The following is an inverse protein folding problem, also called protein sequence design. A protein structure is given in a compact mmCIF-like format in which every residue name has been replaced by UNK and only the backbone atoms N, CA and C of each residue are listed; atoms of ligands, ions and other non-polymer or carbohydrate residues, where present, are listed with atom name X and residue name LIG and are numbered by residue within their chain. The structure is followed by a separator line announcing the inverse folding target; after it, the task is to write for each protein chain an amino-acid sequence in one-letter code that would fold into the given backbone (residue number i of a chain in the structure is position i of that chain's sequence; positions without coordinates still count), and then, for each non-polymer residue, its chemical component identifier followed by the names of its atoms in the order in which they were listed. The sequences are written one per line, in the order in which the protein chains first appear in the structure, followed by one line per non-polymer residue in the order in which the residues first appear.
data_IF_079843273011
#
_entry.id   IF_079843273011
#
_cell.length_a   1.000
_cell.length_b   1.000
_cell.length_c   1.000
_cell.angle_alpha   90.00
_cell.angle_beta   90.00
_cell.angle_gamma   90.00
#
_symmetry.space_group_name_H-M   'P 1'
#
loop_
_entity.id
_entity.type
_entity.pdbx_description
1 polymer ?
#
# COMPACT_ATOMS: atom_id res chain seq x y z
N UNK A 1 -1.48 -13.71 50.49
CA UNK A 1 -0.23 -14.69 49.85
C UNK A 1 0.26 -16.20 49.99
N UNK A 2 -0.18 -15.64 48.39
CA UNK A 2 -0.43 -17.55 48.16
C UNK A 2 1.17 -17.73 47.26
N UNK A 3 1.42 -18.96 48.12
CA UNK A 3 3.02 -19.52 47.58
C UNK A 3 2.45 -20.55 46.31
N UNK A 4 3.27 -20.12 44.94
CA UNK A 4 2.98 -20.88 43.67
C UNK A 4 3.81 -22.23 43.75
N UNK A 5 3.33 -23.12 44.11
CA UNK A 5 3.39 -24.64 43.76
C UNK A 5 4.64 -24.34 42.52
N UNK A 6 5.57 -24.63 42.21
CA UNK A 6 6.46 -25.38 41.38
C UNK A 6 6.74 -26.54 41.01
N UNK A 7 5.79 -26.76 39.96
CA UNK A 7 5.60 -28.10 39.39
C UNK A 7 7.07 -28.09 38.85
N UNK A 8 8.00 -29.14 39.15
CA UNK A 8 9.10 -30.00 39.32
C UNK A 8 9.00 -30.12 37.21
N UNK A 9 10.31 -29.51 36.55
CA UNK A 9 10.77 -30.11 35.05
C UNK A 9 10.68 -31.38 34.85
N UNK A 10 10.34 -32.29 34.47
CA UNK A 10 10.52 -34.10 34.54
C UNK A 10 11.73 -34.13 33.07
N UNK A 11 12.27 -34.80 33.63
CA UNK A 11 13.40 -35.09 32.67
C UNK A 11 13.00 -35.61 31.03
N UNK A 12 13.37 -35.08 30.34
CA UNK A 12 13.03 -35.66 28.91
C UNK A 12 13.68 -36.93 28.65
N UNK A 13 13.39 -37.62 28.30
CA UNK A 13 13.42 -39.10 28.19
C UNK A 13 13.85 -38.84 26.59
N UNK A 14 15.04 -39.80 26.29
CA UNK A 14 15.43 -39.32 24.81
C UNK A 14 15.20 -40.14 23.66
N UNK A 15 13.81 -40.46 23.25
CA UNK A 15 13.10 -40.66 22.66
C UNK A 15 11.81 -40.08 21.98
N UNK A 16 11.26 -39.13 23.46
CA UNK A 16 9.95 -38.48 23.12
C UNK A 16 10.80 -37.29 22.09
N UNK A 17 10.06 -37.16 21.17
CA UNK A 17 9.75 -35.75 20.35
C UNK A 17 9.24 -35.11 20.76
N UNK A 18 9.62 -33.99 21.41
CA UNK A 18 8.61 -32.79 21.84
C UNK A 18 7.90 -32.42 20.49
N UNK A 19 6.54 -32.27 20.97
CA UNK A 19 5.55 -31.84 19.99
C UNK A 19 5.85 -30.54 20.21
N UNK A 20 6.85 -29.74 19.02
CA UNK A 20 6.95 -28.70 19.02
C UNK A 20 6.02 -28.04 18.32
N UNK A 21 4.98 -27.60 18.67
CA UNK A 21 4.10 -27.05 17.90
C UNK A 21 4.22 -25.90 17.02
N UNK A 22 5.56 -25.47 16.86
CA UNK A 22 6.15 -24.71 16.12
C UNK A 22 6.22 -25.08 14.77
N UNK A 23 6.34 -26.38 14.48
CA UNK A 23 5.63 -27.23 13.15
C UNK A 23 4.76 -27.16 12.40
N UNK A 24 3.83 -26.74 13.35
CA UNK A 24 2.21 -26.85 12.57
C UNK A 24 2.25 -25.17 12.68
N UNK A 25 3.16 -24.53 12.90
CA UNK A 25 2.88 -23.03 12.57
C UNK A 25 2.55 -22.76 10.67
N UNK A 26 1.77 -22.94 10.53
CA UNK A 26 1.46 -22.65 8.92
C UNK A 26 1.53 -21.03 9.40
N UNK A 27 2.30 -20.34 8.51
CA UNK A 27 2.43 -18.86 8.37
C UNK A 27 1.20 -18.29 7.99
N UNK A 28 0.19 -17.84 8.55
CA UNK A 28 -0.94 -17.57 8.16
C UNK A 28 -0.97 -15.95 7.14
N UNK A 29 -1.18 -16.52 5.53
CA UNK A 29 -1.18 -15.96 4.71
C UNK A 29 -0.91 -14.35 5.26
N UNK A 30 -0.40 -13.91 5.07
CA UNK A 30 -1.05 -12.38 5.24
C UNK A 30 -1.34 -11.27 3.93
N UNK A 31 -2.63 -12.08 3.93
CA UNK A 31 -3.33 -11.44 2.68
C UNK A 31 -4.70 -12.03 2.95
N UNK A 32 -5.88 -11.71 2.53
CA UNK A 32 -7.28 -11.56 2.71
C UNK A 32 -7.94 -13.04 2.42
N UNK A 33 -8.04 -13.82 3.88
CA UNK A 33 -8.78 -14.79 3.74
C UNK A 33 -9.84 -14.78 3.33
N UNK A 34 -10.12 -14.31 2.12
CA UNK A 34 -12.11 -14.45 1.74
C UNK A 34 -12.29 -16.25 2.19
N UNK A 35 -13.33 -16.32 2.91
CA UNK A 35 -13.78 -17.85 2.93
C UNK A 35 -14.25 -18.00 1.80
N UNK A 36 -14.28 -19.22 1.82
CA UNK A 36 -14.70 -20.01 0.20
C UNK A 36 -16.56 -19.57 -0.02
N UNK A 37 -16.38 -18.68 -0.46
CA UNK A 37 -18.44 -18.32 -1.03
C UNK A 37 -18.04 -16.66 -0.62
N UNK A 38 -17.38 -16.08 -0.15
CA UNK A 38 -16.89 -14.76 0.49
C UNK A 38 -16.62 -13.80 -0.83
N UNK A 39 -17.02 -12.30 -0.97
CA UNK A 39 -16.63 -11.14 -1.95
C UNK A 39 -15.52 -10.89 -1.59
N UNK A 40 -14.32 -11.44 -2.27
CA UNK A 40 -12.72 -11.27 -1.88
C UNK A 40 -12.67 -9.53 -1.93
N UNK A 41 -13.64 -9.14 -2.61
CA UNK A 41 -13.25 -7.08 -2.61
C UNK A 41 -13.94 -6.96 -1.00
N UNK A 42 -15.18 -7.30 -0.32
CA UNK A 42 -15.99 -6.82 0.89
C UNK A 42 -14.51 -7.18 1.90
N UNK A 43 -14.44 -8.33 1.91
CA UNK A 43 -12.77 -9.02 2.55
C UNK A 43 -12.20 -8.25 2.51
N UNK A 44 -11.38 -7.73 1.28
CA UNK A 44 -10.26 -6.93 1.54
C UNK A 44 -10.69 -5.36 1.96
N UNK A 45 -11.52 -4.58 1.92
CA UNK A 45 -12.09 -3.59 2.27
C UNK A 45 -12.08 -3.45 3.61
N UNK A 46 -12.83 -4.75 4.24
CA UNK A 46 -12.49 -4.80 6.02
C UNK A 46 -11.53 -4.99 6.25
N UNK A 47 -10.69 -5.89 5.35
CA UNK A 47 -9.61 -5.76 6.29
C UNK A 47 -8.38 -4.78 6.28
N UNK A 48 -8.39 -3.89 5.17
CA UNK A 48 -8.06 -2.37 5.25
C UNK A 48 -8.57 -1.48 5.85
N UNK A 49 -9.79 -1.83 6.33
CA UNK A 49 -9.84 -0.53 7.58
C UNK A 49 -9.86 -1.30 8.90
N UNK A 50 -9.48 -2.25 8.84
CA UNK A 50 -8.99 -2.88 10.16
C UNK A 50 -7.32 -2.50 10.29
N UNK A 51 -6.89 -2.53 9.25
CA UNK A 51 -5.77 -2.09 9.37
C UNK A 51 -5.15 -0.73 9.31
N UNK A 52 -6.27 0.13 8.95
CA UNK A 52 -5.81 1.72 9.13
C UNK A 52 -6.43 2.02 10.57
N UNK A 53 -7.53 1.34 11.45
CA UNK A 53 -7.61 1.74 12.40
C UNK A 53 -6.65 0.86 13.61
N UNK A 54 -6.39 0.18 13.62
CA UNK A 54 -5.50 -0.40 13.86
C UNK A 54 -3.74 0.33 14.60
N UNK A 55 -3.46 0.93 12.84
CA UNK A 55 -2.49 2.08 12.21
C UNK A 55 -2.93 3.15 13.55
N UNK A 56 -3.83 3.58 13.82
CA UNK A 56 -4.22 5.06 13.94
C UNK A 56 -4.69 4.66 15.66
N UNK A 57 -4.66 3.57 16.12
CA UNK A 57 -4.74 3.19 17.62
C UNK A 57 -3.33 2.99 17.95
N UNK A 58 -2.64 2.71 17.23
CA UNK A 58 -0.90 2.28 17.81
C UNK A 58 -0.26 3.47 17.64
N UNK A 59 -0.97 4.87 16.96
CA UNK A 59 -0.25 6.26 16.92
C UNK A 59 -1.46 7.34 18.13
N UNK A 60 -2.20 6.38 19.05
CA UNK A 60 -2.92 6.92 19.72
C UNK A 60 -4.37 7.35 20.06
N UNK A 61 -4.80 7.44 18.65
CA UNK A 61 -5.84 8.00 17.93
C UNK A 61 -7.28 6.39 18.53
N UNK A 62 -8.58 6.89 19.26
CA UNK A 62 -9.11 5.74 19.79
C UNK A 62 -9.98 5.77 18.61
N UNK A 63 -11.11 4.99 18.92
CA UNK A 63 -12.21 4.89 17.56
C UNK A 63 -13.34 5.89 17.61
N UNK A 64 -13.44 6.02 18.77
CA UNK A 64 -14.30 7.22 19.50
C UNK A 64 -13.83 8.66 18.69
N UNK A 65 -12.36 9.12 18.66
CA UNK A 65 -11.85 9.92 18.35
C UNK A 65 -11.60 10.34 16.40
N UNK A 66 -11.92 9.18 16.06
CA UNK A 66 -11.60 8.59 14.75
C UNK A 66 -13.08 8.74 13.97
N UNK A 67 -14.51 8.14 15.04
CA UNK A 67 -15.80 8.82 14.45
C UNK A 67 -16.21 10.27 14.37
N UNK A 68 -15.77 11.15 15.24
CA UNK A 68 -15.77 11.98 15.34
C UNK A 68 -14.88 12.96 14.18
N UNK A 69 -13.67 13.09 14.50
CA UNK A 69 -12.92 13.30 13.27
C UNK A 69 -13.89 13.26 11.61
N UNK A 70 -14.13 12.01 11.65
CA UNK A 70 -15.09 11.44 10.17
C UNK A 70 -16.40 12.25 10.39
N UNK A 71 -17.53 12.20 11.42
CA UNK A 71 -18.45 12.63 11.41
C UNK A 71 -17.79 14.70 10.97
N UNK A 72 -16.97 15.07 11.77
CA UNK A 72 -16.39 16.57 11.09
C UNK A 72 -16.28 16.49 9.33
N UNK A 73 -16.23 15.85 8.82
CA UNK A 73 -15.23 16.08 6.92
C UNK A 73 -16.92 15.47 6.58
N UNK A 74 -17.80 14.54 7.06
CA UNK A 74 -18.84 13.91 6.23
C UNK A 74 -19.76 15.13 6.83
N UNK A 75 -19.98 15.64 7.35
CA UNK A 75 -21.22 16.62 7.92
C UNK A 75 -22.51 16.01 8.35
N UNK A 76 -22.06 14.76 8.74
CA UNK A 76 -22.83 13.91 9.43
C UNK A 76 -22.83 12.69 10.20
N UNK A 77 -23.47 12.57 11.73
CA UNK A 77 -23.55 11.95 12.53
C UNK A 77 -22.63 10.56 12.36
N UNK A 78 -21.33 9.95 12.50
CA UNK A 78 -20.65 8.73 12.46
C UNK A 78 -20.17 8.47 13.97
N UNK A 79 -20.42 7.25 14.26
CA UNK A 79 -20.46 7.01 15.69
C UNK A 79 -19.58 5.59 15.86
N UNK A 80 -18.44 5.19 16.56
CA UNK A 80 -17.90 4.37 17.27
C UNK A 80 -18.47 2.64 16.53
N UNK A 81 -19.74 2.89 16.52
CA UNK A 81 -20.59 1.30 16.12
C UNK A 81 -20.83 1.35 14.87
N UNK A 82 -20.92 2.56 14.01
CA UNK A 82 -20.65 2.36 12.57
C UNK A 82 -19.48 1.75 12.52
N UNK A 83 -18.44 2.21 12.80
CA UNK A 83 -16.94 1.71 12.89
C UNK A 83 -16.90 -0.24 12.62
N UNK A 84 -17.36 0.02 13.83
CA UNK A 84 -17.31 -1.76 14.45
C UNK A 84 -17.96 -2.19 13.64
N UNK A 85 -19.56 -2.22 12.82
CA UNK A 85 -20.56 -2.84 11.93
C UNK A 85 -19.84 -2.80 10.76
N UNK A 86 -18.89 -1.47 10.35
CA UNK A 86 -18.11 -1.50 9.32
C UNK A 86 -16.85 -2.66 8.90
N UNK A 87 -16.75 -2.90 9.85
CA UNK A 87 -15.37 -3.85 10.46
C UNK A 87 -15.60 -5.06 10.72
N UNK A 88 -16.69 -5.40 11.45
CA UNK A 88 -17.22 -6.92 11.69
C UNK A 88 -17.67 -7.76 10.37
N UNK A 89 -16.78 -8.81 10.58
CA UNK A 89 -16.75 -9.85 8.96
C UNK A 89 -18.35 -10.42 9.13
N UNK A 90 -18.66 -10.56 10.46
CA UNK A 90 -20.44 -10.90 10.67
C UNK A 90 -21.43 -10.43 9.73
N UNK A 91 -20.62 -8.81 9.53
CA UNK A 91 -21.41 -8.22 9.54
C UNK A 91 -21.84 -8.05 7.56
N UNK A 92 -21.82 -8.82 7.17
CA UNK A 92 -21.30 -8.94 5.64
C UNK A 92 -22.76 -7.82 4.87
N UNK A 93 -23.75 -7.33 5.55
CA UNK A 93 -24.90 -6.03 4.71
C UNK A 93 -24.67 -4.96 5.07
N UNK A 94 -23.47 -4.81 6.37
CA UNK A 94 -23.45 -3.69 6.31
C UNK A 94 -21.70 -2.67 5.63
N UNK A 95 -22.24 -2.86 4.46
CA UNK A 95 -21.03 -2.23 3.99
C UNK A 95 -20.71 -0.69 4.20
N UNK A 96 -19.12 -0.52 4.68
CA UNK A 96 -18.83 1.05 4.40
C UNK A 96 -19.42 1.94 2.92
N UNK A 97 -19.60 2.84 3.21
CA UNK A 97 -19.88 3.63 2.04
C UNK A 97 -18.49 4.93 1.92
N UNK A 98 -18.41 4.80 0.41
CA UNK A 98 -17.73 4.95 -0.09
C UNK A 98 -16.53 6.72 0.17
N UNK A 99 -17.89 7.87 0.76
CA UNK A 99 -17.35 8.76 1.34
C UNK A 99 -17.08 8.61 2.82
N UNK A 100 -17.62 8.00 3.89
CA UNK A 100 -17.14 7.26 4.81
C UNK A 100 -15.57 6.51 4.38
N UNK A 101 -15.12 5.59 4.13
CA UNK A 101 -14.19 5.08 3.41
C UNK A 101 -13.19 6.30 3.08
N UNK A 102 -12.89 7.09 2.44
CA UNK A 102 -12.53 8.11 1.89
C UNK A 102 -12.15 9.34 3.89
N UNK A 103 -13.36 9.17 4.50
CA UNK A 103 -12.54 10.02 5.83
C UNK A 103 -11.92 9.27 6.43
N UNK A 104 -12.50 7.64 6.77
CA UNK A 104 -11.39 7.24 7.43
C UNK A 104 -9.69 7.34 7.44
N UNK A 105 -9.44 6.89 5.87
CA UNK A 105 -8.81 7.49 5.29
C UNK A 105 -7.63 8.26 5.58
N UNK A 106 -8.76 9.95 5.10
CA UNK A 106 -8.22 11.15 5.88
C UNK A 106 -8.06 11.35 7.40
N UNK A 107 -9.08 10.85 8.29
CA UNK A 107 -8.54 11.00 9.79
C UNK A 107 -7.50 10.15 9.77
N UNK A 108 -6.92 8.76 9.69
CA UNK A 108 -6.02 8.15 10.43
C UNK A 108 -4.89 8.42 10.25
N UNK A 109 -4.85 9.53 8.63
CA UNK A 109 -3.63 9.81 7.72
C UNK A 109 -2.96 8.38 7.27
N UNK A 110 -3.83 7.17 6.74
CA UNK A 110 -3.53 6.33 6.46
C UNK A 110 -3.72 5.67 5.06
N UNK A 111 -2.90 5.82 4.21
CA UNK A 111 -3.43 5.45 2.63
C UNK A 111 -3.29 4.08 2.25
N UNK A 112 -2.89 3.92 2.53
CA UNK A 112 -2.78 2.26 2.27
C UNK A 112 -3.67 1.14 1.99
N UNK A 113 -4.71 1.72 2.45
CA UNK A 113 -6.55 1.17 1.58
C UNK A 113 -6.44 1.63 0.06
N UNK A 114 -6.09 2.61 -0.41
CA UNK A 114 -5.69 3.36 -2.20
C UNK A 114 -4.88 2.30 -2.28
N UNK A 115 -3.34 2.00 -1.87
CA UNK A 115 -2.62 1.21 -2.34
C UNK A 115 -3.05 -0.30 -3.00
N UNK A 116 -3.74 -0.89 -1.91
CA UNK A 116 -4.63 -1.72 -2.11
C UNK A 116 -5.55 -1.63 -3.25
N UNK A 117 -6.81 -0.87 -3.30
CA UNK A 117 -7.83 -0.60 -4.56
C UNK A 117 -6.84 -0.48 -5.88
N UNK A 118 -5.31 0.38 -5.69
CA UNK A 118 -5.03 0.51 -6.60
C UNK A 118 -4.21 -1.04 -7.43
N UNK A 119 -3.54 -1.50 -6.77
CA UNK A 119 -2.96 -3.03 -7.01
C UNK A 119 -4.04 -3.86 -7.72
N UNK A 120 -5.34 -3.75 -7.43
CA UNK A 120 -6.56 -4.64 -7.88
C UNK A 120 -6.69 -4.29 -9.94
N UNK A 121 -6.17 -2.69 -10.34
CA UNK A 121 -5.91 -2.34 -11.38
C UNK A 121 -4.59 -2.61 -12.17
N UNK A 122 -3.88 -3.25 -11.22
CA UNK A 122 -2.42 -3.32 -11.34
C UNK A 122 -2.01 -1.72 -11.97
N UNK A 123 -2.39 -0.82 -11.17
CA UNK A 123 -1.84 0.42 -11.05
C UNK A 123 -1.06 0.69 -8.86
N UNK A 124 -0.55 1.48 -9.05
CA UNK A 124 0.20 2.38 -8.12
C UNK A 124 -0.96 3.37 -7.75
N UNK A 125 -0.53 4.14 -6.44
CA UNK A 125 -0.62 5.66 -6.14
C UNK A 125 1.02 5.99 -6.20
N UNK A 126 0.90 7.21 -6.43
CA UNK A 126 2.15 7.84 -6.29
C UNK A 126 1.72 8.89 -5.52
N UNK A 127 2.65 9.87 -4.17
CA UNK A 127 2.43 11.03 -3.79
C UNK A 127 3.11 11.76 -4.26
N UNK A 128 2.38 13.17 -4.77
CA UNK A 128 3.15 14.28 -5.33
C UNK A 128 4.59 14.42 -5.40
N UNK A 129 5.12 13.84 -4.41
CA UNK A 129 6.77 14.16 -4.62
C UNK A 129 7.43 13.17 -5.51
N UNK A 130 6.51 11.86 -5.35
CA UNK A 130 6.68 10.37 -5.91
C UNK A 130 6.80 10.48 -7.45
N UNK A 131 5.50 11.44 -7.97
CA UNK A 131 5.03 12.13 -9.36
C UNK A 131 6.26 12.66 -9.99
N UNK A 132 6.55 13.78 -9.07
CA UNK A 132 7.59 14.18 -9.13
C UNK A 132 9.07 13.64 -9.83
N UNK A 133 9.30 12.82 -8.90
CA UNK A 133 10.75 12.15 -9.27
C UNK A 133 10.42 11.08 -10.37
N UNK A 134 9.46 10.52 -10.39
CA UNK A 134 8.90 9.62 -11.75
C UNK A 134 9.34 10.43 -13.49
N UNK A 135 8.49 11.86 -12.75
CA UNK A 135 8.42 12.65 -14.34
C UNK A 135 10.00 12.84 -14.58
N UNK A 136 10.75 13.30 -13.47
CA UNK A 136 11.71 13.80 -13.91
C UNK A 136 13.17 12.39 -14.07
N UNK A 137 12.66 11.44 -13.47
CA UNK A 137 13.66 10.11 -13.96
C UNK A 137 13.57 9.88 -15.27
N UNK A 138 11.53 9.96 -15.74
CA UNK A 138 11.72 9.52 -16.97
C UNK A 138 12.13 10.67 -18.45
N UNK A 139 12.27 11.97 -17.88
CA UNK A 139 13.10 13.15 -18.80
C UNK A 139 14.51 12.88 -18.46
N UNK A 140 15.17 12.40 -17.72
CA UNK A 140 16.30 12.18 -17.65
C UNK A 140 16.94 10.87 -18.82
N UNK A 141 15.86 10.13 -18.63
CA UNK A 141 16.30 8.89 -19.57
C UNK A 141 16.16 9.46 -20.84
N UNK A 142 14.61 10.39 -21.74
CA UNK A 142 14.85 11.03 -23.02
C UNK A 142 15.92 11.58 -22.96
N UNK A 143 16.46 12.15 -22.03
CA UNK A 143 17.62 13.08 -22.06
C UNK A 143 18.84 12.67 -22.90
N UNK A 144 19.36 11.56 -21.85
CA UNK A 144 19.89 10.63 -22.14
C UNK A 144 20.09 9.89 -23.74
N UNK A 145 18.92 9.45 -24.24
CA UNK A 145 18.69 9.41 -25.73
C UNK A 145 18.48 10.08 -26.57
N UNK A 146 18.34 10.91 -26.35
CA UNK A 146 18.42 12.91 -27.22
C UNK A 146 19.76 12.85 -27.66
N UNK A 147 20.61 12.95 -26.61
CA UNK A 147 21.92 13.36 -27.00
C UNK A 147 23.06 11.75 -27.09
N UNK A 148 22.50 10.36 -26.77
CA UNK A 148 23.03 9.61 -28.32
C UNK A 148 22.67 9.25 -29.41
N UNK A 149 21.68 9.98 -29.38
CA UNK A 149 20.83 10.07 -31.06
C UNK A 149 21.83 11.71 -31.62
N UNK A 150 21.71 12.77 -31.26
CA UNK A 150 23.02 13.99 -31.69
C UNK A 150 24.03 13.45 -31.86
N UNK A 151 24.38 13.01 -30.88
CA UNK A 151 26.25 12.68 -31.25
C UNK A 151 26.05 11.40 -31.99
N UNK A 152 25.37 10.14 -32.48
CA UNK A 152 25.05 9.48 -33.63
C UNK A 152 24.95 10.60 -35.14
N UNK A 153 23.94 11.15 -35.18
CA UNK A 153 24.04 12.34 -36.21
C UNK A 153 25.45 13.11 -36.47
N UNK A 154 26.11 13.64 -35.54
CA UNK A 154 27.57 14.00 -35.63
C UNK A 154 28.52 13.49 -36.33
N UNK A 155 28.38 12.33 -35.69
CA UNK A 155 29.22 10.81 -36.27
C UNK A 155 29.18 10.91 -37.87
N UNK A 156 27.65 10.73 -38.24
CA UNK A 156 27.35 10.56 -39.50
C UNK A 156 27.71 11.96 -40.79
N UNK A 157 27.45 12.90 -39.95
CA UNK A 157 27.97 14.43 -40.31
C UNK A 157 29.09 14.18 -40.64
N UNK A 158 29.52 13.65 -41.06
CA UNK A 158 31.35 13.48 -41.24
C UNK A 158 31.70 14.79 -42.59
N UNK A 159 32.95 15.44 -42.29
CA UNK A 159 33.52 16.42 -42.54
C UNK A 159 33.06 16.64 -43.89
N UNK A 160 33.05 16.02 -44.87
CA UNK A 160 32.65 16.19 -46.07
C UNK A 160 31.32 16.56 -46.53
N UNK A 161 30.37 16.11 -45.63
CA UNK A 161 28.94 16.93 -46.10
C UNK A 161 29.01 18.02 -45.42
N UNK A 162 29.44 18.16 -44.47
CA UNK A 162 29.78 19.66 -43.92
C UNK A 162 30.28 20.56 -44.77
N UNK A 163 31.58 20.30 -45.76
CA UNK A 163 32.19 21.05 -46.80
C UNK A 163 31.31 21.34 -48.36
N UNK A 164 30.85 20.29 -48.40
CA UNK A 164 29.78 20.65 -49.17
C UNK A 164 28.61 21.65 -48.86
N UNK A 165 28.33 21.26 -47.88
CA UNK A 165 26.80 22.19 -47.44
C UNK A 165 27.20 24.05 -47.39
N UNK A 166 28.41 23.99 -47.11
CA UNK A 166 29.15 25.16 -46.38
C UNK A 166 29.54 25.62 -47.55
N UNK A 167 30.05 25.21 -48.14
CA UNK A 167 30.62 25.18 -50.00
C UNK A 167 29.31 26.05 -50.38
N UNK A 168 28.30 25.37 -50.43
CA UNK A 168 26.71 25.52 -51.68
C UNK A 168 26.39 26.89 -50.78
N UNK A 169 26.32 26.87 -49.61
CA UNK A 169 25.64 28.67 -48.61
C UNK A 169 26.66 29.37 -49.27
N UNK A 170 27.90 29.55 -49.10
CA UNK A 170 28.91 30.46 -49.44
C UNK A 170 28.83 30.89 -50.94
N UNK A 171 28.12 30.18 -52.12
CA UNK A 171 27.53 30.50 -53.37
C UNK A 171 26.06 30.80 -54.09
N UNK A 172 25.04 30.82 -53.35
CA UNK A 172 24.19 31.44 -53.40
C UNK A 172 23.92 32.92 -52.20
#
# INVERSE_FOLDING_TARGET
MNKRRQSSRAAHSAGQLALNFDVFAVETPAGVVAVKGENALDAGIRQALVSALDAAFGKGLSRERVADGMADILCRPVTKAHLDLWVAPSQADRRIPVDAFMAVMMVCQDFTPLDWLAAQFARKVLTAEEVLCAEFGAMEVLRRHLTAKSKAIEGQMDEKLFGQIAERIKRG
#
